data_IF_157038701898
#
_entry.id   IF_157038701898
#
_cell.length_a   1.000
_cell.length_b   1.000
_cell.length_c   1.000
_cell.angle_alpha   90.00
_cell.angle_beta   90.00
_cell.angle_gamma   90.00
#
_symmetry.space_group_name_H-M   'P 1'
#
loop_
_entity.id
_entity.type
_entity.pdbx_description
1 polymer ?
#
# COMPACT_ATOMS: atom_id res chain seq x y z
N UNK A 1 43.97 3.68 18.41
CA UNK A 1 45.24 3.78 18.20
C UNK A 1 45.41 2.15 17.58
N UNK A 2 45.38 1.32 16.55
CA UNK A 2 45.62 1.87 15.25
C UNK A 2 44.78 0.96 14.69
N UNK A 3 43.72 1.36 13.84
CA UNK A 3 43.78 1.41 12.20
C UNK A 3 43.88 0.07 11.29
N UNK A 4 43.57 -0.59 10.32
CA UNK A 4 43.39 0.06 8.58
C UNK A 4 44.39 -0.43 7.71
N UNK A 5 44.46 -1.58 6.94
CA UNK A 5 44.53 -1.30 5.40
C UNK A 5 44.19 -2.46 4.88
N UNK A 6 43.84 -2.41 3.70
CA UNK A 6 42.35 -3.07 3.01
C UNK A 6 42.97 -4.25 1.66
N UNK A 7 41.51 -4.46 1.00
CA UNK A 7 41.64 -4.38 -0.13
C UNK A 7 41.85 -5.99 -1.31
N UNK A 8 41.14 -6.79 -2.00
CA UNK A 8 41.35 -6.98 -3.02
C UNK A 8 41.80 -8.60 -3.31
N UNK A 9 40.92 -9.78 -2.45
CA UNK A 9 40.75 -10.65 -3.16
C UNK A 9 39.26 -11.31 -2.84
N UNK A 10 38.45 -11.43 -3.73
CA UNK A 10 37.47 -12.47 -3.68
C UNK A 10 36.45 -12.07 -4.56
N UNK A 11 36.82 -11.89 -5.99
CA UNK A 11 36.21 -11.87 -6.99
C UNK A 11 35.84 -13.21 -7.27
N UNK A 12 34.98 -14.01 -7.81
CA UNK A 12 34.43 -14.90 -8.62
C UNK A 12 35.17 -16.34 -7.62
N UNK A 13 34.09 -17.26 -7.87
CA UNK A 13 33.41 -18.12 -8.04
C UNK A 13 32.32 -18.75 -7.05
N UNK A 14 31.07 -18.11 -7.06
CA UNK A 14 29.77 -18.94 -7.29
C UNK A 14 28.80 -18.95 -8.24
N UNK A 15 28.81 -19.73 -9.15
CA UNK A 15 27.76 -19.54 -9.89
C UNK A 15 26.27 -20.41 -9.72
N UNK A 16 25.32 -19.80 -9.59
CA UNK A 16 24.07 -19.87 -10.00
C UNK A 16 23.51 -21.26 -10.05
N UNK A 17 22.95 -21.67 -9.56
CA UNK A 17 22.03 -22.76 -9.27
C UNK A 17 21.29 -22.44 -8.19
N UNK A 18 19.97 -22.46 -7.97
CA UNK A 18 18.52 -22.18 -7.06
C UNK A 18 18.59 -20.77 -6.35
N UNK A 19 18.30 -19.88 -7.19
CA UNK A 19 17.00 -18.64 -7.16
C UNK A 19 15.87 -18.94 -6.99
N UNK A 20 15.91 -19.57 -5.83
CA UNK A 20 14.29 -19.67 -5.12
C UNK A 20 13.57 -18.43 -5.53
N UNK A 21 12.81 -18.40 -6.95
CA UNK A 21 12.00 -17.18 -6.72
C UNK A 21 10.82 -17.63 -5.73
N UNK A 22 11.19 -17.20 -4.72
CA UNK A 22 10.40 -16.59 -3.66
C UNK A 22 9.95 -14.96 -4.08
N UNK A 23 8.75 -14.69 -4.90
CA UNK A 23 8.58 -13.72 -5.21
C UNK A 23 7.59 -12.98 -3.76
N UNK A 24 8.82 -12.52 -2.73
CA UNK A 24 8.29 -12.20 -1.15
C UNK A 24 7.06 -11.91 -1.48
N UNK A 25 5.92 -12.13 -1.19
CA UNK A 25 4.42 -11.56 -0.96
C UNK A 25 4.91 -10.24 0.12
N UNK A 26 5.58 -9.10 -0.29
CA UNK A 26 5.80 -7.97 0.40
C UNK A 26 5.11 -6.98 0.45
N UNK A 27 3.65 -7.16 0.76
CA UNK A 27 2.34 -6.78 1.05
C UNK A 27 1.90 -7.09 2.41
N UNK A 28 2.30 -7.98 3.65
CA UNK A 28 1.63 -7.79 4.71
C UNK A 28 2.81 -7.70 6.01
N UNK A 29 2.77 -6.21 6.27
CA UNK A 29 4.17 -5.09 7.67
C UNK A 29 2.80 -4.92 8.27
N UNK A 30 2.64 -5.65 9.46
CA UNK A 30 2.26 -5.38 10.89
C UNK A 30 2.84 -4.28 11.48
N UNK A 31 2.50 -2.92 11.28
CA UNK A 31 3.30 -2.16 12.15
C UNK A 31 3.46 -1.99 13.57
N UNK A 32 4.96 -2.47 14.10
CA UNK A 32 5.19 -2.72 15.19
C UNK A 32 5.68 -1.37 15.69
N UNK A 33 5.54 -0.50 16.37
CA UNK A 33 5.47 0.55 17.20
C UNK A 33 6.67 0.85 17.84
N UNK A 34 7.40 2.05 17.15
CA UNK A 34 8.86 2.90 17.52
C UNK A 34 8.66 3.93 18.17
N UNK A 35 8.30 4.20 19.54
CA UNK A 35 8.14 6.10 19.85
C UNK A 35 9.79 6.50 19.63
N UNK A 36 10.20 7.98 19.48
CA UNK A 36 11.10 8.35 19.31
C UNK A 36 10.57 10.37 20.02
N UNK A 37 11.07 10.71 21.04
CA UNK A 37 10.61 11.87 22.04
C UNK A 37 11.10 13.01 21.07
N UNK A 38 10.00 14.02 21.11
CA UNK A 38 10.21 16.16 20.56
C UNK A 38 12.11 15.95 20.51
N UNK A 39 12.07 17.64 19.73
CA UNK A 39 12.14 18.74 19.97
C UNK A 39 11.83 19.24 18.42
N UNK A 40 11.52 20.43 18.61
CA UNK A 40 11.45 21.61 17.21
C UNK A 40 10.27 22.82 16.99
N UNK A 41 9.66 23.34 17.81
CA UNK A 41 8.45 24.24 17.26
C UNK A 41 9.14 24.59 16.73
N UNK A 42 8.22 24.64 15.41
CA UNK A 42 8.53 25.82 14.59
C UNK A 42 8.00 26.97 15.00
N UNK A 43 8.68 28.00 14.70
CA UNK A 43 7.71 29.22 14.71
C UNK A 43 6.68 30.06 13.77
N UNK A 44 5.44 30.27 14.51
CA UNK A 44 4.19 30.55 14.31
C UNK A 44 4.60 31.90 12.92
N UNK A 45 4.67 31.60 12.05
CA UNK A 45 4.63 32.97 10.86
C UNK A 45 3.13 33.49 11.02
N UNK A 46 2.61 34.38 11.34
CA UNK A 46 1.21 34.51 11.17
C UNK A 46 1.05 35.51 9.81
N UNK A 47 0.40 35.32 8.80
CA UNK A 47 0.04 36.39 8.06
C UNK A 47 -1.71 36.12 8.28
N UNK A 48 -2.29 37.83 8.48
CA UNK A 48 -3.58 38.29 9.04
C UNK A 48 -4.86 37.56 7.99
N UNK A 49 -5.77 36.98 8.90
CA UNK A 49 -6.92 37.40 8.49
C UNK A 49 -7.93 35.95 8.99
N UNK A 50 -6.87 34.44 8.41
CA UNK A 50 -7.16 33.47 7.99
C UNK A 50 -6.82 32.72 9.70
N UNK A 51 -8.03 32.25 10.27
CA UNK A 51 -8.13 31.16 11.72
C UNK A 51 -7.38 29.74 11.08
N UNK A 52 -5.90 29.52 11.20
CA UNK A 52 -5.54 27.83 11.38
C UNK A 52 -6.35 27.21 11.30
N UNK A 53 -6.96 26.22 10.87
CA UNK A 53 -7.96 25.27 11.21
C UNK A 53 -6.94 23.63 10.69
N UNK A 54 -7.57 23.11 11.50
CA UNK A 54 -6.88 21.59 11.44
C UNK A 54 -7.85 20.76 10.94
N UNK A 55 -9.11 20.98 10.62
CA UNK A 55 -10.01 20.28 9.56
C UNK A 55 -11.15 21.18 8.64
N UNK A 56 -11.67 21.26 7.88
CA UNK A 56 -12.76 21.32 7.34
C UNK A 56 -13.85 20.50 6.84
N UNK A 57 -15.38 20.55 6.82
CA UNK A 57 -16.29 20.01 6.23
C UNK A 57 -17.13 20.38 5.46
N UNK A 58 -17.29 19.65 4.99
CA UNK A 58 -18.67 20.30 3.49
C UNK A 58 -20.01 19.44 4.16
N UNK A 59 -20.79 19.76 3.77
CA UNK A 59 -22.08 19.04 4.33
C UNK A 59 -23.25 19.36 3.19
N UNK A 60 -24.00 18.60 3.20
CA UNK A 60 -25.28 18.35 2.43
C UNK A 60 -26.48 19.33 2.76
N UNK A 61 -27.42 19.70 2.18
CA UNK A 61 -28.34 20.60 3.10
C UNK A 61 -29.28 19.85 3.84
N UNK A 62 -29.42 18.45 3.84
CA UNK A 62 -29.94 17.55 5.23
C UNK A 62 -28.63 17.32 6.22
N UNK A 63 -27.51 18.32 6.53
CA UNK A 63 -26.58 18.65 7.72
C UNK A 63 -25.93 17.48 7.46
N UNK A 64 -25.68 16.35 6.34
CA UNK A 64 -25.01 15.39 6.22
C UNK A 64 -23.36 15.49 6.10
N UNK A 65 -22.60 15.13 6.46
CA UNK A 65 -20.97 15.13 6.09
C UNK A 65 -20.79 14.58 4.12
N UNK A 66 -20.38 15.00 3.07
CA UNK A 66 -19.96 14.82 2.11
C UNK A 66 -18.49 14.95 1.98
N UNK A 67 -17.61 15.72 2.08
CA UNK A 67 -16.14 15.56 2.72
C UNK A 67 -15.66 16.33 3.79
N UNK A 68 -14.73 15.55 4.46
CA UNK A 68 -13.76 15.67 5.65
C UNK A 68 -12.60 15.94 5.54
N UNK A 69 -11.68 17.37 5.53
CA UNK A 69 -10.44 17.02 5.38
C UNK A 69 -9.85 16.93 7.01
N UNK A 70 -9.09 16.54 7.32
CA UNK A 70 -8.36 16.72 8.51
C UNK A 70 -6.90 16.25 7.99
N UNK A 71 -6.17 17.47 9.47
CA UNK A 71 -4.73 17.15 9.92
C UNK A 71 -4.63 16.14 10.61
N UNK A 72 -5.28 15.19 11.07
CA UNK A 72 -5.22 13.78 11.81
C UNK A 72 -6.24 12.93 11.46
N UNK A 73 -5.65 11.23 11.68
CA UNK A 73 -6.82 10.46 11.55
C UNK A 73 -8.29 11.00 12.06
N UNK A 74 -9.10 10.95 11.27
CA UNK A 74 -10.37 11.78 11.90
C UNK A 74 -11.63 10.12 11.86
N UNK A 75 -12.51 10.35 12.94
CA UNK A 75 -13.70 8.93 12.85
C UNK A 75 -14.53 9.33 11.27
N UNK A 76 -14.55 8.06 11.09
CA UNK A 76 -15.61 7.82 9.55
C UNK A 76 -16.72 7.30 10.51
N UNK A 77 -18.00 6.80 9.25
CA UNK A 77 -18.80 6.01 9.42
C UNK A 77 -18.91 4.87 8.38
N UNK A 78 -19.24 3.94 9.01
CA UNK A 78 -19.36 2.79 8.29
C UNK A 78 -20.62 1.91 8.56
N UNK A 79 -21.69 1.95 7.38
CA UNK A 79 -22.97 1.10 7.38
C UNK A 79 -23.28 1.63 8.88
N UNK A 80 -23.76 3.19 8.73
CA UNK A 80 -24.73 3.94 9.68
C UNK A 80 -23.40 3.89 10.99
N UNK A 81 -22.71 3.02 11.25
CA UNK A 81 -21.86 3.31 12.79
C UNK A 81 -20.25 4.27 12.56
N UNK A 82 -20.13 4.81 13.54
CA UNK A 82 -19.35 5.28 14.37
C UNK A 82 -18.06 4.90 14.39
N UNK A 83 -16.83 4.79 13.79
CA UNK A 83 -15.53 4.15 13.87
C UNK A 83 -14.58 5.52 14.79
N UNK A 84 -14.16 5.29 15.87
CA UNK A 84 -13.22 6.36 16.43
C UNK A 84 -11.91 6.16 15.42
N UNK A 85 -11.27 7.07 15.70
CA UNK A 85 -9.45 7.08 14.97
C UNK A 85 -8.65 6.12 15.51
N UNK A 86 -8.45 5.76 16.84
CA UNK A 86 -7.72 4.88 17.63
C UNK A 86 -8.52 3.53 17.12
N UNK A 87 -9.65 3.07 16.85
CA UNK A 87 -10.13 1.93 16.05
C UNK A 87 -9.63 1.69 14.44
N UNK A 88 -9.35 2.59 14.21
CA UNK A 88 -9.26 3.14 12.65
C UNK A 88 -7.76 2.58 12.38
N UNK A 89 -7.16 1.33 11.00
CA UNK A 89 -6.27 1.22 10.66
C UNK A 89 -5.90 1.99 9.74
N UNK A 90 -4.43 2.58 9.61
CA UNK A 90 -4.03 3.81 8.94
C UNK A 90 -3.18 4.27 9.44
N UNK A 91 -2.26 5.16 9.30
CA UNK A 91 -1.09 5.92 9.74
C UNK A 91 -1.25 7.30 10.23
N UNK A 92 -0.48 7.98 10.84
CA UNK A 92 -0.68 9.48 11.30
C UNK A 92 -0.63 10.28 10.26
N UNK A 93 -1.74 10.84 9.59
CA UNK A 93 -1.12 11.45 8.73
C UNK A 93 -2.61 12.74 7.89
N UNK A 94 -2.26 13.70 6.95
CA UNK A 94 -3.40 14.13 6.46
C UNK A 94 -4.82 13.34 5.90
N UNK A 95 -5.65 13.37 5.98
CA UNK A 95 -6.55 12.89 5.36
C UNK A 95 -7.71 13.55 4.36
N UNK A 96 -8.43 13.51 3.48
CA UNK A 96 -9.62 13.63 2.60
C UNK A 96 -10.52 12.57 2.74
N UNK A 97 -11.07 12.39 3.48
CA UNK A 97 -12.32 11.17 3.32
C UNK A 97 -13.73 12.15 2.36
N UNK A 98 -14.55 10.74 1.79
CA UNK A 98 -15.16 10.96 0.87
C UNK A 98 -16.74 9.71 0.94
N UNK A 99 -17.58 10.79 1.96
CA UNK A 99 -18.77 10.45 2.12
C UNK A 99 -20.16 10.10 0.90
N UNK A 100 -20.93 9.04 1.46
CA UNK A 100 -22.11 8.66 0.62
C UNK A 100 -23.01 9.85 1.16
N UNK A 101 -24.82 9.30 0.66
CA UNK A 101 -25.68 10.50 1.14
C UNK A 101 -25.68 10.35 2.69
N UNK A 102 -25.77 8.70 2.87
CA UNK A 102 -25.76 8.34 4.27
C UNK A 102 -24.68 8.57 4.83
N UNK A 103 -23.97 9.49 4.90
CA UNK A 103 -22.69 9.97 5.50
C UNK A 103 -21.52 8.74 5.62
N UNK A 104 -21.86 7.31 4.99
CA UNK A 104 -20.74 6.34 5.38
C UNK A 104 -19.60 6.71 3.93
N UNK A 105 -18.39 6.03 4.80
CA UNK A 105 -17.52 6.81 4.26
C UNK A 105 -17.29 5.91 2.44
N UNK A 106 -16.60 6.39 1.80
CA UNK A 106 -16.54 5.71 0.13
C UNK A 106 -15.09 5.93 0.15
N UNK A 107 -14.18 5.92 0.72
CA UNK A 107 -12.49 5.98 0.90
C UNK A 107 -12.60 7.48 0.94
N UNK A 108 -11.10 7.93 0.37
CA UNK A 108 -10.45 8.89 0.46
C UNK A 108 -8.82 9.13 0.01
N UNK A 109 -8.06 10.43 0.40
CA UNK A 109 -6.94 10.45 0.31
C UNK A 109 -6.49 10.54 1.46
N UNK A 110 -4.64 10.18 1.53
CA UNK A 110 -4.38 10.25 2.89
C UNK A 110 -2.54 10.04 1.91
N UNK A 111 -2.38 11.30 3.09
CA UNK A 111 -0.59 11.85 2.90
C UNK A 111 0.25 11.45 4.50
N UNK A 112 1.08 10.77 4.30
CA UNK A 112 1.80 10.32 5.73
C UNK A 112 3.31 10.79 5.32
N UNK A 113 3.96 10.71 6.47
CA UNK A 113 5.64 10.28 6.74
C UNK A 113 6.32 9.25 5.57
N UNK A 114 5.31 7.90 5.41
CA UNK A 114 5.86 6.78 5.05
C UNK A 114 5.05 6.50 3.54
N UNK A 115 4.43 7.48 2.63
CA UNK A 115 3.39 7.25 1.82
C UNK A 115 2.21 7.95 1.63
N UNK A 116 1.71 8.26 0.43
CA UNK A 116 0.56 9.00 0.16
C UNK A 116 -0.79 7.61 -0.72
N UNK A 117 -2.08 7.89 -0.49
CA UNK A 117 -2.94 7.26 -1.00
C UNK A 117 -4.12 8.00 -1.29
N UNK A 118 -4.13 7.31 -2.35
CA UNK A 118 -6.04 7.48 -2.88
C UNK A 118 -6.49 5.94 -2.75
N UNK A 119 -7.81 5.87 -2.05
CA UNK A 119 -8.39 4.66 -1.90
C UNK A 119 -10.27 4.80 -2.67
N UNK A 120 -10.74 3.73 -2.94
CA UNK A 120 -12.14 3.79 -3.34
C UNK A 120 -12.73 3.20 -2.43
N UNK A 121 -13.31 3.08 -1.73
CA UNK A 121 -13.93 1.89 -0.74
C UNK A 121 -15.21 1.20 -0.96
N UNK A 122 -15.33 -0.50 -1.31
CA UNK A 122 -16.41 -1.39 -1.36
C UNK A 122 -17.37 -1.13 0.16
N UNK A 123 -19.02 -0.77 0.23
CA UNK A 123 -19.41 -0.99 1.36
C UNK A 123 -18.83 -1.26 2.67
N UNK A 124 -17.84 -2.29 2.57
CA UNK A 124 -17.54 -3.39 3.96
C UNK A 124 -16.32 -3.02 3.47
N UNK A 125 -15.56 -3.18 2.91
CA UNK A 125 -13.85 -3.30 2.85
C UNK A 125 -13.24 -2.50 1.37
N UNK A 126 -12.15 -2.15 1.33
CA UNK A 126 -11.19 -1.72 0.91
C UNK A 126 -11.28 -1.96 -1.17
N UNK A 127 -11.75 -1.26 -1.83
CA UNK A 127 -12.12 -1.89 -3.37
C UNK A 127 -10.65 -1.74 -3.93
N UNK A 128 -10.23 -0.44 -4.40
CA UNK A 128 -9.34 -0.33 -5.25
C UNK A 128 -8.46 1.42 -4.42
N UNK A 129 -7.15 0.79 -4.80
CA UNK A 129 -6.28 2.07 -3.89
C UNK A 129 -4.68 1.82 -4.97
N UNK A 130 -4.74 3.11 -4.88
CA UNK A 130 -3.33 4.02 -5.68
C UNK A 130 -2.65 4.57 -4.53
N UNK A 131 -1.50 4.32 -4.24
CA UNK A 131 -0.56 4.20 -3.67
C UNK A 131 1.22 4.51 -4.22
N UNK A 132 1.60 5.47 -2.85
CA UNK A 132 3.02 5.75 -3.11
C UNK A 132 3.63 5.13 -2.11
N UNK A 133 4.52 4.27 -1.51
CA UNK A 133 5.16 4.45 -0.16
C UNK A 133 6.44 4.40 -0.15
N UNK A 134 7.30 4.49 1.03
CA UNK A 134 8.75 4.34 0.94
C UNK A 134 9.16 4.21 2.27
N UNK A 135 10.28 3.78 2.42
CA UNK A 135 11.10 3.64 3.95
C UNK A 135 12.68 3.17 3.48
N UNK A 136 13.56 4.06 3.68
CA UNK A 136 14.86 3.93 3.80
C UNK A 136 14.87 4.03 2.21
N UNK A 137 15.83 3.57 1.44
CA UNK A 137 15.74 3.58 0.19
C UNK A 137 15.15 2.90 -0.79
N UNK A 138 13.81 2.45 -0.36
CA UNK A 138 13.06 1.47 -1.03
C UNK A 138 11.88 2.00 -1.29
N UNK A 139 11.37 2.49 -2.10
CA UNK A 139 9.77 2.59 -3.02
C UNK A 139 9.17 2.04 -3.28
N UNK A 140 7.89 2.34 -3.62
CA UNK A 140 6.97 1.98 -4.42
C UNK A 140 5.99 2.34 -5.02
N UNK A 141 5.17 2.22 -5.77
CA UNK A 141 4.19 3.06 -6.29
C UNK A 141 3.22 2.09 -6.98
N UNK A 142 1.99 1.88 -6.50
CA UNK A 142 1.30 0.63 -7.25
C UNK A 142 -0.29 1.17 -7.31
N UNK A 143 -0.73 0.56 -7.77
CA UNK A 143 -2.46 0.34 -7.83
C UNK A 143 -2.93 -1.15 -7.62
N UNK A 144 -3.70 -1.02 -6.77
CA UNK A 144 -4.07 -2.52 -6.42
C UNK A 144 -5.47 -2.36 -6.21
N UNK A 145 -6.58 -3.83 -6.51
CA UNK A 145 -7.35 -4.22 -6.40
C UNK A 145 -8.19 -5.32 -5.88
N UNK A 146 -8.67 -5.37 -4.89
CA UNK A 146 -9.15 -6.30 -4.02
C UNK A 146 -10.19 -7.28 -4.80
N UNK A 147 -10.29 -8.31 -3.93
CA UNK A 147 -11.98 -9.25 -4.10
C UNK A 147 -12.54 -8.68 -3.05
N UNK A 148 -14.14 -8.42 -4.38
CA UNK A 148 -15.01 -7.49 -3.11
C UNK A 148 -15.45 -8.54 -2.33
N UNK A 149 -15.86 -8.42 -0.99
CA UNK A 149 -16.82 -9.57 0.10
C UNK A 149 -18.69 -9.06 -0.64
N UNK A 150 -19.30 -10.28 -0.04
CA UNK A 150 -21.07 -9.62 -0.42
C UNK A 150 -21.06 -8.50 0.59
N UNK A 151 -21.05 -7.54 0.20
CA UNK A 151 -21.90 -6.19 0.40
C UNK A 151 -23.18 -5.94 1.69
N UNK A 152 -23.79 -6.94 1.58
CA UNK A 152 -24.56 -6.81 2.83
C UNK A 152 -23.97 -7.33 3.92
N UNK A 153 -22.83 -8.11 4.22
CA UNK A 153 -22.18 -8.71 5.43
C UNK A 153 -21.99 -7.31 6.24
N UNK A 154 -22.21 -7.29 7.78
CA UNK A 154 -21.77 -6.44 7.86
C UNK A 154 -19.90 -5.97 8.22
N UNK A 155 -19.20 -5.30 8.61
CA UNK A 155 -18.12 -4.68 8.36
C UNK A 155 -17.13 -5.82 9.34
N UNK A 156 -17.68 -5.72 10.64
CA UNK A 156 -17.33 -7.10 11.47
C UNK A 156 -17.47 -8.87 11.01
N UNK A 157 -17.88 -9.21 10.59
CA UNK A 157 -18.63 -10.37 9.48
C UNK A 157 -17.85 -10.46 8.15
N UNK A 158 -17.03 -9.22 7.69
CA UNK A 158 -16.64 -9.84 6.46
C UNK A 158 -14.88 -10.59 6.11
N UNK A 159 -14.95 -11.97 5.81
CA UNK A 159 -13.55 -12.69 5.73
C UNK A 159 -12.74 -11.25 5.05
N UNK A 160 -11.68 -11.95 5.42
CA UNK A 160 -9.72 -11.16 4.70
C UNK A 160 -10.47 -11.30 3.59
N UNK A 161 -10.56 -10.19 2.79
CA UNK A 161 -10.58 -10.22 1.19
C UNK A 161 -9.15 -10.19 0.66
N UNK A 162 -8.20 -11.00 -0.23
CA UNK A 162 -7.26 -10.75 -0.31
C UNK A 162 -6.93 -9.68 -2.04
N UNK A 163 -5.74 -9.08 -2.17
CA UNK A 163 -5.43 -8.91 -3.51
C UNK A 163 -5.67 -9.40 -5.08
N UNK A 164 -6.11 -9.35 -5.85
CA UNK A 164 -6.29 -9.79 -7.12
C UNK A 164 -5.31 -9.33 -8.04
N UNK A 165 -5.20 -8.13 -8.10
CA UNK A 165 -4.78 -7.09 -9.50
C UNK A 165 -3.89 -6.24 -8.55
N UNK A 166 -2.51 -6.16 -8.92
CA UNK A 166 -1.29 -5.75 -8.39
C UNK A 166 -0.56 -5.05 -9.40
N UNK A 167 -0.79 -3.49 -9.54
CA UNK A 167 0.20 -3.03 -10.78
C UNK A 167 1.09 -2.00 -10.02
N UNK A 168 2.48 -2.13 -10.66
CA UNK A 168 3.38 -0.98 -9.76
C UNK A 168 4.50 -0.76 -9.87
N UNK A 169 5.11 -0.26 -9.40
CA UNK A 169 7.03 -0.46 -9.34
C UNK A 169 7.42 -0.67 -8.04
N UNK A 170 8.54 -1.02 -7.94
CA UNK A 170 8.91 -0.94 -6.59
C UNK A 170 10.73 -0.98 -7.16
N UNK A 171 11.39 -0.29 -6.02
CA UNK A 171 12.66 -0.21 -6.11
C UNK A 171 13.32 -1.74 -5.97
N UNK A 172 12.78 -2.51 -5.77
CA UNK A 172 13.69 -3.99 -5.35
C UNK A 172 13.02 -4.82 -6.33
N UNK A 173 11.78 -4.79 -6.89
CA UNK A 173 11.37 -5.77 -7.93
C UNK A 173 11.26 -4.92 -9.22
N UNK A 174 11.66 -3.43 -9.37
CA UNK A 174 10.97 -3.13 -10.71
C UNK A 174 9.62 -2.80 -11.07
N UNK A 175 9.53 -2.80 -12.30
CA UNK A 175 7.95 -2.54 -13.18
C UNK A 175 6.96 -4.59 -12.70
N UNK A 176 5.94 -4.14 -12.40
CA UNK A 176 5.12 -5.06 -12.37
C UNK A 176 3.69 -5.24 -12.49
N UNK A 177 3.26 -6.25 -13.01
CA UNK A 177 1.71 -6.85 -13.13
C UNK A 177 1.28 -8.07 -12.84
N UNK A 178 0.79 -8.55 -11.27
CA UNK A 178 0.68 -9.70 -10.65
C UNK A 178 -0.76 -10.09 -10.65
N UNK A 179 -1.31 -11.14 -10.93
CA UNK A 179 -2.87 -11.68 -10.85
C UNK A 179 -2.85 -13.13 -10.10
N UNK A 180 -4.13 -12.53 -9.00
CA UNK A 180 -3.83 -13.24 -8.08
C UNK A 180 -5.42 -14.36 -8.28
N UNK A 181 -4.90 -15.85 -7.86
CA UNK A 181 -6.21 -16.70 -7.29
C UNK A 181 -7.01 -16.07 -6.84
N UNK A 182 -7.87 -17.05 -6.71
CA UNK A 182 -9.52 -16.48 -5.31
C UNK A 182 -8.77 -16.61 -3.81
N UNK A 183 -7.33 -17.94 -3.68
CA UNK A 183 -6.73 -17.31 -2.23
C UNK A 183 -5.86 -16.51 -1.98
N UNK A 184 -5.54 -15.43 -2.94
CA UNK A 184 -4.77 -14.50 -3.12
C UNK A 184 -3.03 -15.05 -3.73
N UNK A 185 -2.94 -16.27 -4.08
CA UNK A 185 -1.96 -16.27 -4.37
C UNK A 185 -1.16 -16.16 -6.40
N UNK A 186 -0.57 -15.92 -6.31
CA UNK A 186 0.02 -15.22 -7.83
C UNK A 186 -0.06 -16.33 -8.66
N UNK A 187 -0.83 -16.41 -10.12
CA UNK A 187 -1.14 -16.81 -11.08
C UNK A 187 -0.52 -16.39 -11.93
N UNK A 188 -0.12 -15.44 -12.57
CA UNK A 188 0.18 -14.77 -13.73
C UNK A 188 1.01 -13.42 -13.26
N UNK A 189 2.20 -13.34 -13.52
CA UNK A 189 2.86 -12.66 -13.21
C UNK A 189 3.93 -12.00 -14.22
N UNK A 190 3.96 -10.32 -14.84
CA UNK A 190 4.25 -10.20 -15.85
C UNK A 190 5.15 -9.06 -15.05
N UNK A 191 6.83 -9.01 -15.83
CA UNK A 191 7.96 -7.79 -14.92
C UNK A 191 8.51 -7.47 -15.40
N UNK A 192 9.54 -6.17 -15.54
CA UNK A 192 10.40 -6.23 -15.97
C UNK A 192 11.38 -6.09 -14.67
N UNK A 193 12.73 -6.69 -14.41
CA UNK A 193 13.34 -6.84 -13.39
C UNK A 193 14.46 -5.62 -13.44
N UNK A 194 15.51 -5.19 -12.22
CA UNK A 194 15.82 -3.93 -11.77
C UNK A 194 17.14 -4.18 -13.26
N UNK A 195 17.20 -5.44 -13.85
CA UNK A 195 18.38 -5.73 -15.04
C UNK A 195 17.73 -5.28 -16.51
N UNK A 196 16.75 -4.85 -16.36
CA UNK A 196 15.65 -4.18 -17.93
C UNK A 196 15.31 -5.54 -18.28
N UNK A 197 15.10 -7.23 -17.61
CA UNK A 197 14.95 -8.20 -17.93
C UNK A 197 12.85 -8.23 -18.11
N UNK A 198 12.16 -8.34 -19.40
CA UNK A 198 11.00 -8.58 -19.33
C UNK A 198 10.53 -10.18 -19.28
N UNK A 199 9.91 -9.85 -18.26
CA UNK A 199 8.97 -11.83 -18.17
C UNK A 199 7.96 -11.32 -17.87
N UNK A 200 7.62 -12.85 -18.45
CA UNK A 200 5.86 -13.48 -17.96
C UNK A 200 5.70 -14.77 -17.56
N UNK A 201 5.45 -14.83 -16.45
CA UNK A 201 5.29 -16.21 -15.74
C UNK A 201 3.67 -16.61 -15.61
N UNK A 202 3.33 -17.98 -15.74
CA UNK A 202 2.32 -18.63 -14.94
C UNK A 202 2.77 -19.14 -14.10
N UNK A 203 2.13 -19.62 -12.79
CA UNK A 203 2.46 -19.75 -11.80
C UNK A 203 1.26 -21.31 -11.62
N UNK A 204 1.38 -22.34 -11.17
CA UNK A 204 0.70 -23.64 -10.87
C UNK A 204 -0.21 -22.91 -9.22
N UNK A 205 -0.50 -24.23 -8.70
CA UNK A 205 -1.35 -23.98 -7.28
C UNK A 205 -0.18 -23.82 -6.41
N UNK A 206 0.67 -24.61 -6.65
CA UNK A 206 1.97 -24.70 -5.33
C UNK A 206 2.55 -23.25 -5.41
N UNK A 207 2.18 -22.54 -6.32
CA UNK A 207 3.43 -20.84 -6.76
C UNK A 207 4.66 -21.55 -7.41
N UNK A 208 4.64 -22.75 -7.83
CA UNK A 208 5.86 -23.34 -8.93
C UNK A 208 5.57 -22.69 -10.44
N UNK A 209 6.58 -22.45 -10.83
CA UNK A 209 6.50 -21.72 -12.62
C UNK A 209 6.10 -22.82 -13.41
N UNK A 210 5.22 -22.99 -14.03
CA UNK A 210 4.75 -24.33 -14.85
C UNK A 210 4.47 -23.45 -16.53
N UNK A 211 4.90 -21.89 -16.56
CA UNK A 211 5.33 -21.78 -18.28
C UNK A 211 6.47 -20.13 -17.79
N UNK A 212 6.91 -19.70 -18.81
CA UNK A 212 7.41 -18.32 -18.71
C UNK A 212 7.79 -17.67 -20.30
N UNK A 213 8.07 -16.56 -20.22
CA UNK A 213 8.43 -16.23 -21.57
C UNK A 213 9.57 -14.99 -20.74
N UNK A 214 10.66 -14.90 -21.90
CA UNK A 214 11.17 -15.78 -22.71
C UNK A 214 11.50 -17.07 -22.08
N UNK A 215 11.22 -18.09 -22.78
CA UNK A 215 11.88 -19.39 -22.31
C UNK A 215 13.41 -19.07 -21.82
N UNK A 216 13.35 -20.25 -20.28
CA UNK A 216 14.77 -20.12 -20.04
C UNK A 216 15.49 -20.36 -21.15
N UNK A 217 16.86 -19.14 -21.13
CA UNK A 217 18.09 -19.50 -22.27
C UNK A 217 18.38 -21.52 -21.82
N UNK A 218 18.45 -22.25 -22.84
CA UNK A 218 18.53 -23.35 -22.39
C UNK A 218 20.16 -23.44 -23.09
N UNK A 219 21.17 -23.95 -21.94
CA UNK A 219 22.53 -24.27 -22.34
C UNK A 219 22.08 -25.33 -22.97
N UNK A 220 22.59 -24.92 -24.36
CA UNK A 220 22.63 -25.83 -25.55
C UNK A 220 23.83 -26.74 -25.65
#
# INVERSE_FOLDING_TARGET
MIDWVPSDERKQTMRQHDRRAMIGTAAALVAGGVSVTAAGRPARTGTSGEQARESFKVVDRRGRQRFLASAAKPPVIIGGKTYPADQRQGPDGTYLIFNDEAGNEKGGIIASSVGASLSLDYPNAQAITVATRWAGTNGAAVLEMKQMPDPALPPGQVPATPARVQLGYSTPDGTFLVLNDSRGRPRIVLEIDGDDRPTIKILDAAGEVVSRLPAASGTS
#
